data_IF_228128196760
#
_entry.id   IF_228128196760
#
_cell.length_a   1.000
_cell.length_b   1.000
_cell.length_c   1.000
_cell.angle_alpha   90.00
_cell.angle_beta   90.00
_cell.angle_gamma   90.00
#
_symmetry.space_group_name_H-M   'P 1'
#
loop_
_entity.id
_entity.type
_entity.pdbx_description
1 polymer ?
#
# COMPACT_ATOMS: atom_id res chain seq x y z
N UNK A 1 2.23 -32.04 -77.19
CA UNK A 1 2.91 -33.13 -76.36
C UNK A 1 3.57 -32.62 -75.45
N UNK A 2 3.51 -33.54 -74.38
CA UNK A 2 4.25 -34.41 -73.44
C UNK A 2 5.36 -33.61 -72.72
N UNK A 3 5.77 -33.88 -71.23
CA UNK A 3 5.09 -34.43 -69.80
C UNK A 3 5.80 -33.71 -68.98
N UNK A 4 5.20 -34.06 -68.02
CA UNK A 4 5.94 -34.31 -66.81
C UNK A 4 5.94 -32.68 -65.43
N UNK A 5 4.76 -32.95 -64.58
CA UNK A 5 4.60 -32.80 -63.23
C UNK A 5 5.80 -33.37 -62.43
N UNK A 6 6.59 -32.28 -61.40
CA UNK A 6 7.51 -32.81 -60.12
C UNK A 6 6.80 -31.74 -59.33
N UNK A 7 6.15 -32.80 -58.19
CA UNK A 7 5.73 -32.27 -56.85
C UNK A 7 6.64 -32.48 -55.93
N UNK A 8 7.43 -31.73 -55.30
CA UNK A 8 8.36 -31.75 -53.79
C UNK A 8 8.49 -30.69 -53.05
N UNK A 9 7.45 -30.76 -52.25
CA UNK A 9 7.58 -30.54 -50.92
C UNK A 9 8.15 -29.45 -50.43
N UNK A 10 7.78 -28.95 -49.60
CA UNK A 10 8.12 -27.71 -48.47
C UNK A 10 9.27 -28.29 -47.53
N UNK A 11 10.15 -27.84 -47.23
CA UNK A 11 10.48 -27.86 -45.19
C UNK A 11 10.27 -26.49 -44.29
N UNK A 12 9.12 -26.77 -43.55
CA UNK A 12 8.88 -25.81 -42.73
C UNK A 12 9.82 -25.06 -41.92
N UNK A 13 10.08 -23.91 -42.28
CA UNK A 13 11.11 -23.14 -41.45
C UNK A 13 10.26 -23.20 -39.53
N UNK A 14 10.42 -24.09 -38.77
CA UNK A 14 10.35 -24.00 -37.57
C UNK A 14 10.49 -22.66 -37.57
N UNK A 15 10.32 -21.32 -36.92
CA UNK A 15 10.60 -20.40 -35.95
C UNK A 15 10.60 -20.60 -34.65
N UNK A 16 11.21 -21.25 -33.94
CA UNK A 16 11.33 -21.25 -32.56
C UNK A 16 11.48 -19.90 -32.08
N UNK A 17 10.37 -18.86 -31.81
CA UNK A 17 10.10 -17.60 -30.74
C UNK A 17 10.43 -17.87 -29.74
N UNK A 18 11.86 -17.95 -28.81
CA UNK A 18 12.76 -18.06 -27.66
C UNK A 18 11.91 -17.08 -26.82
N UNK A 19 10.68 -17.14 -26.48
CA UNK A 19 9.96 -16.46 -25.07
C UNK A 19 11.14 -16.40 -24.09
N UNK A 20 12.01 -15.29 -23.97
CA UNK A 20 12.58 -15.21 -22.90
C UNK A 20 11.68 -14.67 -21.92
N UNK A 21 11.18 -15.57 -20.70
CA UNK A 21 10.32 -15.04 -19.70
C UNK A 21 11.42 -14.61 -18.88
N UNK A 22 11.57 -13.16 -19.32
CA UNK A 22 12.22 -12.53 -18.10
C UNK A 22 11.22 -12.96 -16.56
N UNK A 23 12.20 -13.07 -15.47
CA UNK A 23 11.59 -13.42 -14.16
C UNK A 23 11.72 -11.96 -13.85
N UNK A 24 9.99 -11.47 -13.33
CA UNK A 24 9.46 -10.57 -12.76
C UNK A 24 10.38 -10.45 -11.79
N UNK A 25 11.28 -10.11 -11.11
CA UNK A 25 11.81 -10.34 -10.01
C UNK A 25 11.19 -9.39 -9.53
N UNK A 26 10.18 -10.06 -8.29
CA UNK A 26 9.57 -9.30 -7.09
C UNK A 26 10.69 -8.03 -7.12
N UNK A 27 10.51 -6.79 -6.84
CA UNK A 27 11.75 -6.04 -7.06
C UNK A 27 11.21 -5.21 -5.28
N UNK A 28 12.60 -6.04 -4.59
CA UNK A 28 12.22 -5.54 -2.72
C UNK A 28 12.11 -3.93 -3.14
N UNK A 29 11.44 -3.76 -2.29
CA UNK A 29 11.69 -2.03 -1.83
C UNK A 29 11.37 -1.54 -0.34
N UNK A 30 12.83 -0.96 -0.04
CA UNK A 30 12.65 -0.20 1.30
C UNK A 30 11.96 0.85 1.39
N UNK A 31 10.88 0.78 2.31
CA UNK A 31 9.77 1.80 2.55
C UNK A 31 9.42 2.01 4.40
N UNK A 32 9.14 3.25 4.87
CA UNK A 32 9.04 4.24 5.81
C UNK A 32 7.65 4.01 6.21
N UNK A 33 7.00 3.15 7.27
CA UNK A 33 5.63 3.60 7.37
C UNK A 33 5.79 4.17 9.11
N UNK A 34 4.79 4.74 9.44
CA UNK A 34 4.42 5.46 10.33
C UNK A 34 3.56 4.23 11.06
N UNK A 35 3.60 4.10 12.15
CA UNK A 35 2.91 3.27 13.51
C UNK A 35 2.62 3.81 14.44
N UNK A 36 1.42 3.68 15.09
CA UNK A 36 1.49 4.13 16.87
C UNK A 36 0.97 3.06 17.82
N UNK A 37 1.78 2.96 19.18
CA UNK A 37 1.80 2.02 20.08
C UNK A 37 1.39 2.92 21.21
N UNK A 38 -0.22 2.21 21.43
CA UNK A 38 -0.54 2.88 22.98
C UNK A 38 -0.14 2.25 24.49
N UNK A 39 0.52 3.54 25.19
CA UNK A 39 0.85 2.97 26.52
C UNK A 39 -0.03 1.94 26.80
N UNK A 40 0.43 0.88 27.60
CA UNK A 40 0.06 -0.07 27.99
C UNK A 40 -0.67 -1.39 27.49
N UNK A 41 0.25 -3.12 28.18
CA UNK A 41 0.63 -3.98 27.29
C UNK A 41 -0.18 -4.63 26.12
N UNK A 42 0.29 -5.84 25.74
CA UNK A 42 -0.32 -6.93 24.36
C UNK A 42 -0.24 -6.12 23.21
N UNK A 43 0.85 -4.44 23.16
CA UNK A 43 0.64 -3.67 22.02
C UNK A 43 1.57 -4.48 21.13
N UNK A 44 2.50 -5.50 21.18
CA UNK A 44 3.46 -5.68 20.30
C UNK A 44 2.95 -7.06 19.54
N UNK A 45 2.24 -7.61 20.02
CA UNK A 45 1.65 -8.49 18.92
C UNK A 45 0.54 -8.29 18.00
N UNK A 46 -0.62 -6.83 18.50
CA UNK A 46 -1.51 -5.79 17.70
C UNK A 46 -0.45 -5.40 16.66
N UNK A 47 0.89 -4.58 17.31
CA UNK A 47 1.22 -4.15 16.24
C UNK A 47 1.72 -5.15 15.00
N UNK A 48 2.53 -6.52 15.89
CA UNK A 48 3.03 -7.43 14.48
C UNK A 48 2.15 -8.09 13.16
N UNK A 49 0.88 -8.22 14.12
CA UNK A 49 -0.14 -8.99 13.20
C UNK A 49 -1.30 -8.13 12.71
N UNK A 50 -1.49 -7.11 13.05
CA UNK A 50 -2.54 -6.02 12.76
C UNK A 50 -2.05 -4.50 11.93
N UNK A 51 -1.32 -3.53 12.90
CA UNK A 51 -1.06 -2.33 12.06
C UNK A 51 -0.04 -2.27 11.45
N UNK A 52 1.28 -3.15 11.57
CA UNK A 52 2.26 -3.11 10.71
C UNK A 52 1.75 -3.68 9.71
N UNK A 53 1.22 -5.01 9.06
CA UNK A 53 0.58 -5.12 8.33
C UNK A 53 -0.27 -4.30 7.28
N UNK A 54 -1.01 -3.80 7.81
CA UNK A 54 -2.22 -2.48 7.76
C UNK A 54 -1.69 -1.57 7.27
N UNK A 55 -0.41 -0.81 7.93
CA UNK A 55 0.54 0.32 7.31
C UNK A 55 0.90 -0.05 6.10
N UNK A 56 2.08 -1.29 6.29
CA UNK A 56 2.10 -1.89 4.69
C UNK A 56 1.15 -2.06 3.59
N UNK A 57 -0.22 -2.34 4.03
CA UNK A 57 -1.09 -2.75 2.67
C UNK A 57 -1.60 -1.41 2.08
N UNK A 58 -1.48 -0.13 3.04
CA UNK A 58 -2.21 0.71 2.39
C UNK A 58 -0.67 1.60 1.43
N UNK A 59 0.19 0.96 1.06
CA UNK A 59 1.02 1.65 0.81
C UNK A 59 1.26 1.46 -0.86
N UNK A 60 0.42 0.56 -1.09
CA UNK A 60 -0.23 -0.05 -2.10
C UNK A 60 -2.01 0.09 -1.85
N UNK A 61 -2.04 0.06 -3.62
CA UNK A 61 -3.65 0.08 -4.13
C UNK A 61 -4.36 -0.55 -3.15
N UNK A 62 -5.38 -0.56 -2.56
CA UNK A 62 -6.68 -0.92 -1.86
C UNK A 62 -7.98 -0.46 -2.50
N UNK A 63 -8.63 -1.70 -2.81
CA UNK A 63 -10.47 -1.00 -3.03
C UNK A 63 -11.01 -0.86 -1.79
N UNK A 64 -11.60 0.42 -2.01
CA UNK A 64 -12.56 0.56 -1.15
C UNK A 64 -14.01 0.76 -1.65
N UNK A 65 -15.13 0.51 -0.63
CA UNK A 65 -16.66 0.52 -1.10
C UNK A 65 -16.76 1.31 0.37
N UNK A 66 -17.95 2.59 0.01
CA UNK A 66 -18.77 3.09 0.54
C UNK A 66 -20.21 2.91 0.61
N UNK A 67 -20.62 1.94 1.86
CA UNK A 67 -22.34 1.88 1.46
C UNK A 67 -22.83 2.52 2.88
N UNK A 68 -24.18 2.81 2.74
CA UNK A 68 -24.74 3.03 4.23
C UNK A 68 -23.85 4.30 4.83
N UNK A 69 -23.29 5.15 4.98
CA UNK A 69 -22.20 5.80 5.28
C UNK A 69 -21.06 5.16 6.00
N UNK A 70 -21.10 3.80 5.92
CA UNK A 70 -19.70 3.29 6.50
C UNK A 70 -18.70 3.10 5.64
N UNK A 71 -17.99 3.22 5.63
CA UNK A 71 -16.40 2.70 4.47
C UNK A 71 -16.24 1.40 4.58
N UNK A 72 -15.62 0.56 3.99
CA UNK A 72 -14.86 -0.79 4.43
C UNK A 72 -13.67 -0.86 3.29
N UNK A 73 -12.82 -1.23 3.41
CA UNK A 73 -11.66 -1.75 2.54
C UNK A 73 -11.49 -3.44 2.28
N UNK A 74 -11.29 -3.77 0.95
CA UNK A 74 -10.74 -5.37 1.17
C UNK A 74 -9.78 -5.60 1.22
N UNK A 75 -9.56 -6.80 2.10
CA UNK A 75 -8.06 -7.31 2.61
C UNK A 75 -7.93 -8.30 1.55
N UNK A 76 -6.88 -7.60 0.58
CA UNK A 76 -6.14 -8.33 -0.25
C UNK A 76 -4.73 -8.80 0.94
N UNK A 77 -4.27 -10.34 0.44
CA UNK A 77 -3.02 -10.54 1.53
C UNK A 77 -1.84 -9.75 0.82
N UNK A 78 -1.69 -9.49 2.22
CA UNK A 78 -0.19 -9.08 2.03
C UNK A 78 0.63 -8.90 1.25
N UNK A 79 1.59 -9.13 0.52
CA UNK A 79 2.75 -9.51 0.22
C UNK A 79 3.47 -10.04 1.33
N UNK A 80 4.50 -10.31 1.70
CA UNK A 80 5.77 -10.94 2.19
C UNK A 80 6.50 -9.40 2.72
N UNK A 81 6.42 -9.21 3.88
CA UNK A 81 7.01 -7.94 4.55
C UNK A 81 8.16 -8.34 5.61
N UNK A 82 9.13 -7.65 5.67
CA UNK A 82 10.82 -7.93 6.72
C UNK A 82 10.75 -6.40 7.38
N UNK A 83 10.48 -6.58 8.95
CA UNK A 83 11.01 -5.41 9.55
C UNK A 83 12.22 -5.62 9.57
N UNK A 84 13.21 -4.40 8.72
CA UNK A 84 14.18 -4.17 9.11
C UNK A 84 15.09 -2.85 10.20
N UNK A 85 14.45 -2.39 10.54
CA UNK A 85 14.54 -1.28 11.71
C UNK A 85 12.98 -0.55 12.18
N UNK A 86 13.30 -0.02 13.49
CA UNK A 86 12.23 0.66 14.19
C UNK A 86 13.03 1.97 15.11
N UNK A 87 12.27 3.15 15.21
CA UNK A 87 12.71 3.90 15.45
C UNK A 87 11.37 4.51 16.43
N UNK A 88 11.80 5.66 17.56
CA UNK A 88 10.34 6.16 18.20
C UNK A 88 10.84 7.59 17.31
N UNK A 89 9.33 8.33 17.09
CA UNK A 89 9.62 9.56 16.46
C UNK A 89 9.40 10.75 17.83
N UNK A 90 8.18 10.14 18.26
CA UNK A 90 7.90 11.16 19.51
C UNK A 90 6.36 10.46 20.52
N UNK A 91 7.17 10.46 21.62
CA UNK A 91 5.95 9.60 22.87
C UNK A 91 4.91 10.79 23.16
N UNK A 92 4.05 10.41 23.31
CA UNK A 92 3.01 11.50 24.37
C UNK A 92 2.17 10.16 25.61
N UNK A 93 1.91 10.62 26.30
CA UNK A 93 0.86 9.84 27.51
C UNK A 93 -0.04 8.54 27.06
N UNK A 94 -0.42 9.23 26.06
CA UNK A 94 -1.74 8.12 25.17
C UNK A 94 -0.71 7.43 23.86
N UNK A 95 0.58 7.46 23.91
CA UNK A 95 1.00 6.34 22.68
C UNK A 95 2.19 6.98 21.85
N UNK A 96 3.00 6.45 21.74
CA UNK A 96 4.13 6.73 20.96
C UNK A 96 3.80 6.51 19.54
N UNK A 97 4.19 7.12 18.59
CA UNK A 97 4.34 7.63 17.04
C UNK A 97 6.23 6.58 16.64
N UNK A 98 5.88 5.72 16.32
CA UNK A 98 7.29 5.10 15.47
C UNK A 98 7.02 5.07 14.46
N UNK A 99 8.57 5.29 13.30
CA UNK A 99 9.06 4.53 12.35
C UNK A 99 9.22 3.31 12.10
N UNK A 100 8.94 2.82 11.46
CA UNK A 100 9.21 1.29 10.99
C UNK A 100 9.11 1.23 8.99
N UNK A 101 11.17 0.69 9.22
CA UNK A 101 11.36 0.64 8.01
C UNK A 101 11.22 -0.92 7.73
N UNK A 102 11.09 -1.08 6.22
CA UNK A 102 10.05 -2.36 6.44
C UNK A 102 10.64 -2.65 4.88
N UNK A 103 11.44 -3.68 4.72
CA UNK A 103 11.14 -4.72 3.02
C UNK A 103 9.86 -4.95 2.41
N UNK A 104 9.69 -4.40 1.57
CA UNK A 104 8.51 -4.77 0.84
C UNK A 104 8.83 -5.15 -0.53
N UNK A 105 8.15 -6.87 -0.50
CA UNK A 105 8.03 -7.04 -2.24
C UNK A 105 7.15 -6.67 -2.53
N UNK A 106 7.13 -5.97 -3.54
CA UNK A 106 6.32 -5.39 -4.04
C UNK A 106 5.89 -5.78 -5.26
N UNK A 107 4.61 -6.65 -5.69
CA UNK A 107 3.78 -6.95 -6.92
C UNK A 107 2.91 -5.96 -7.78
N UNK A 108 3.84 -5.70 -8.76
CA UNK A 108 2.62 -4.96 -9.85
C UNK A 108 3.07 -3.48 -10.02
N UNK A 109 2.52 -2.93 -10.67
CA UNK A 109 2.76 -1.09 -11.31
C UNK A 109 1.72 -0.70 -10.45
N UNK A 110 1.97 0.65 -9.57
CA UNK A 110 1.38 1.28 -9.12
C UNK A 110 0.21 2.05 -10.10
N UNK A 111 -1.08 2.10 -10.29
CA UNK A 111 -2.25 2.94 -10.86
C UNK A 111 -1.94 4.36 -11.07
N UNK A 112 -2.01 5.11 -12.00
CA UNK A 112 -2.15 6.13 -12.25
C UNK A 112 -3.40 6.88 -11.50
N UNK A 113 -3.03 7.79 -10.44
CA UNK A 113 -4.09 8.36 -9.48
C UNK A 113 -5.15 9.09 -10.15
N UNK A 114 -6.26 8.90 -10.17
CA UNK A 114 -7.24 10.06 -10.70
C UNK A 114 -7.27 11.46 -9.81
N UNK A 115 -7.02 11.01 -8.76
CA UNK A 115 -7.06 12.42 -7.82
C UNK A 115 -5.99 12.36 -7.00
N UNK A 116 -5.05 13.26 -6.11
CA UNK A 116 -3.91 13.33 -5.03
C UNK A 116 -4.49 14.09 -3.90
N UNK A 117 -4.78 13.92 -2.72
CA UNK A 117 -5.32 14.53 -1.59
C UNK A 117 -4.17 14.26 -0.79
N UNK A 118 -3.86 15.54 0.05
CA UNK A 118 -2.71 15.42 1.09
C UNK A 118 -3.70 15.95 2.50
N UNK A 119 -3.28 14.77 3.41
CA UNK A 119 -4.05 15.24 4.83
C UNK A 119 -3.13 15.30 5.60
N UNK A 120 -3.22 16.11 6.23
CA UNK A 120 -2.28 16.54 7.93
C UNK A 120 -2.98 16.92 8.91
N UNK A 121 -2.23 16.55 10.10
CA UNK A 121 -3.07 16.30 11.27
C UNK A 121 -1.44 15.62 12.52
N UNK A 122 -2.98 16.08 13.58
CA UNK A 122 -1.58 15.65 15.03
C UNK A 122 -1.20 14.33 15.15
N UNK A 123 -0.52 13.95 16.49
CA UNK A 123 -0.88 12.33 16.66
C UNK A 123 -2.00 12.51 17.61
N UNK A 124 -2.65 13.95 18.23
CA UNK A 124 -3.37 14.05 19.22
C UNK A 124 -5.20 13.98 18.70
N UNK A 125 -4.51 14.42 17.45
CA UNK A 125 -5.84 14.31 16.74
C UNK A 125 -6.72 12.97 15.89
N UNK A 126 -4.94 11.88 15.68
CA UNK A 126 -5.22 10.66 14.98
C UNK A 126 -5.63 10.05 16.12
N UNK A 127 -5.08 10.23 17.39
CA UNK A 127 -5.59 9.20 18.72
C UNK A 127 -7.28 9.68 19.03
N UNK A 128 -7.73 11.18 19.47
CA UNK A 128 -8.96 11.57 19.46
C UNK A 128 -10.50 10.83 18.52
N UNK A 129 -9.98 11.18 17.58
CA UNK A 129 -10.36 10.49 16.01
C UNK A 129 -10.44 9.91 14.87
N UNK A 130 -9.69 8.76 15.58
CA UNK A 130 -9.20 8.18 14.43
C UNK A 130 -9.72 6.86 14.47
N UNK A 131 -11.16 6.12 15.95
CA UNK A 131 -11.45 5.25 15.84
C UNK A 131 -10.68 4.01 15.32
N UNK A 132 -11.45 3.08 15.09
CA UNK A 132 -10.51 1.68 14.56
C UNK A 132 -9.13 2.17 13.88
N UNK A 133 -8.72 3.19 13.15
CA UNK A 133 -7.45 3.42 12.42
C UNK A 133 -6.58 4.19 13.24
N UNK A 134 -6.83 4.44 14.24
CA UNK A 134 -6.08 5.36 15.14
C UNK A 134 -4.65 4.72 15.19
N UNK A 135 -4.62 3.33 15.14
CA UNK A 135 -3.10 2.40 15.21
C UNK A 135 -2.04 2.94 14.12
N UNK A 136 -2.80 3.53 12.93
CA UNK A 136 -2.03 3.63 11.24
C UNK A 136 -2.51 4.92 10.74
N UNK A 137 -1.60 5.66 11.02
CA UNK A 137 -1.30 7.06 10.08
C UNK A 137 -1.91 7.01 8.57
N UNK A 138 -1.20 6.11 8.43
CA UNK A 138 -1.64 6.06 6.93
C UNK A 138 -2.97 5.34 6.54
N UNK A 139 -3.88 4.66 7.41
CA UNK A 139 -5.03 4.25 6.83
C UNK A 139 -5.94 4.91 7.14
N UNK A 140 -5.72 5.50 8.33
CA UNK A 140 -7.05 6.88 8.88
C UNK A 140 -6.94 7.81 8.13
N UNK A 141 -5.81 8.27 7.40
CA UNK A 141 -5.66 9.32 6.22
C UNK A 141 -6.48 8.78 4.83
N UNK A 142 -6.06 7.56 4.52
CA UNK A 142 -6.97 7.05 3.63
C UNK A 142 -8.32 7.17 3.89
N UNK A 143 -8.63 6.39 4.68
CA UNK A 143 -10.37 6.56 5.01
C UNK A 143 -10.75 7.54 5.15
N UNK A 144 -10.18 9.10 5.50
CA UNK A 144 -10.50 9.85 5.66
C UNK A 144 -10.15 10.31 4.05
N UNK A 145 -9.71 10.45 3.39
CA UNK A 145 -9.50 11.18 1.93
C UNK A 145 -10.68 9.90 0.75
N UNK A 146 -10.92 8.62 1.32
CA UNK A 146 -12.33 8.11 0.35
C UNK A 146 -13.14 8.77 1.17
N UNK A 147 -13.51 8.65 2.28
CA UNK A 147 -15.00 9.57 3.08
C UNK A 147 -15.53 10.71 2.28
N UNK A 148 -14.24 11.61 2.18
CA UNK A 148 -14.17 12.74 1.10
C UNK A 148 -14.33 12.64 0.13
N UNK A 149 -14.16 11.68 -0.87
CA UNK A 149 -15.29 11.30 -1.96
C UNK A 149 -16.20 11.24 -1.98
N UNK A 150 -16.29 11.54 -3.79
CA UNK A 150 -17.89 11.70 -3.74
C UNK A 150 -18.36 10.05 -4.80
N UNK A 151 -17.12 9.38 -4.55
CA UNK A 151 -17.42 7.42 -5.37
C UNK A 151 -17.66 7.05 -4.11
N UNK A 152 -18.93 6.13 -4.36
CA UNK A 152 -18.65 4.68 -3.68
C UNK A 152 -18.29 3.77 -3.71
N UNK A 153 -17.14 3.70 -4.93
CA UNK A 153 -16.07 2.82 -4.55
C UNK A 153 -14.95 3.07 -5.83
N UNK A 154 -13.41 2.80 -5.20
CA UNK A 154 -12.57 2.68 -6.16
C UNK A 154 -11.14 2.30 -5.66
N UNK A 155 -10.61 2.64 -5.54
CA UNK A 155 -8.74 2.74 -4.86
C UNK A 155 -8.37 3.89 -3.97
N UNK A 156 -7.39 3.06 -2.93
CA UNK A 156 -7.36 4.23 -2.34
C UNK A 156 -5.61 3.85 -2.01
N UNK A 157 -4.19 4.37 -1.91
CA UNK A 157 -3.17 3.98 -1.10
C UNK A 157 -2.09 5.53 -0.79
N UNK A 158 -1.65 4.96 0.52
CA UNK A 158 -0.88 5.83 0.80
C UNK A 158 0.54 6.06 -0.16
N UNK A 159 0.99 7.21 -0.79
CA UNK A 159 1.87 7.23 -1.26
C UNK A 159 3.12 8.02 -0.79
N UNK A 160 2.89 8.30 0.39
CA UNK A 160 4.07 9.01 1.71
C UNK A 160 3.75 9.10 2.97
N UNK A 161 3.39 8.69 4.29
CA UNK A 161 3.72 9.33 5.53
C UNK A 161 4.46 10.00 5.78
N UNK A 162 4.85 11.43 6.32
CA UNK A 162 6.24 11.78 6.91
C UNK A 162 5.26 12.70 8.57
N UNK A 163 6.31 12.59 9.34
CA UNK A 163 6.14 13.15 10.65
C UNK A 163 7.36 14.60 10.69
N UNK A 164 7.04 15.52 10.93
CA UNK A 164 7.69 16.42 11.18
C UNK A 164 7.83 16.98 12.81
N UNK A 165 9.17 16.65 12.84
CA UNK A 165 9.36 16.66 14.29
C UNK A 165 9.16 18.15 14.91
N UNK A 166 9.73 18.73 14.15
CA UNK A 166 9.47 20.48 14.02
C UNK A 166 8.08 21.08 14.49
N UNK A 167 7.09 20.46 13.92
CA UNK A 167 5.82 21.27 14.28
C UNK A 167 4.87 20.01 15.12
N UNK A 168 5.40 19.18 14.97
CA UNK A 168 4.54 17.85 15.14
C UNK A 168 3.81 17.38 14.45
N UNK A 169 3.57 17.65 12.99
CA UNK A 169 2.76 17.27 12.35
C UNK A 169 2.91 15.67 11.59
N UNK A 170 2.05 15.19 11.39
CA UNK A 170 1.95 14.04 10.19
C UNK A 170 1.03 14.49 9.09
N UNK A 171 1.98 14.13 8.14
CA UNK A 171 1.45 14.23 6.53
C UNK A 171 1.44 13.57 5.64
N UNK A 172 0.23 12.82 4.93
CA UNK A 172 -0.06 11.75 4.92
C UNK A 172 -0.55 12.38 3.01
N UNK A 173 0.46 12.09 1.61
CA UNK A 173 -0.21 12.13 0.37
C UNK A 173 -0.96 11.13 0.00
N UNK A 174 -2.26 10.82 -0.39
CA UNK A 174 -3.05 9.96 -0.56
C UNK A 174 -3.61 9.77 -1.65
N UNK A 175 -3.49 8.64 -2.58
CA UNK A 175 -4.08 8.44 -4.14
C UNK A 175 -5.05 8.10 -3.81
N UNK A 176 -6.11 8.39 -5.00
CA UNK A 176 -6.94 7.88 -5.26
C UNK A 176 -7.88 7.50 -6.83
N UNK A 177 -7.92 6.43 -6.95
CA UNK A 177 -8.10 5.98 -8.20
C UNK A 177 -9.33 5.62 -8.36
N UNK A 178 -10.67 5.90 -9.28
CA UNK A 178 -12.18 5.26 -9.41
C UNK A 178 -11.70 3.77 -10.20
#
# INVERSE_FOLDING_TARGET
MNHRMIRRVVPALLLTALVVSVPVRAAEREVDVLVVRLAGGSGEERFRYMDLPAAARFLSPVAFTARGGGLSFETESSSGMSERGRRALASRPSGTLEQVSLLLTTTGREPRPSRTVTVSFTLDELLVRGGPWSWVPAVWACARAAAETRWTSGRVWARSAVYDGSTGRITVKVALSK
#
